data_IF_407480699968
#
_entry.id   IF_407480699968
#
_cell.length_a   1.000
_cell.length_b   1.000
_cell.length_c   1.000
_cell.angle_alpha   90.00
_cell.angle_beta   90.00
_cell.angle_gamma   90.00
#
_symmetry.space_group_name_H-M   'P 1'
#
loop_
_entity.id
_entity.type
_entity.pdbx_description
1 polymer ?
#
# COMPACT_ATOMS: atom_id res chain seq x y z
N UNK A 1 17.85 0.55 -3.42
CA UNK A 1 16.63 -0.62 -3.83
C UNK A 1 15.71 -0.76 -5.16
N UNK A 2 15.69 -1.33 -6.32
CA UNK A 2 15.31 -1.67 -7.17
C UNK A 2 14.71 -2.99 -7.22
N UNK A 3 13.50 -2.63 -7.32
CA UNK A 3 13.04 -3.79 -7.71
C UNK A 3 10.76 -3.85 -7.78
N UNK A 4 10.73 -5.07 -8.75
CA UNK A 4 9.26 -5.21 -9.05
C UNK A 4 8.75 -6.29 -8.01
N UNK A 5 7.57 -6.09 -7.47
CA UNK A 5 7.08 -6.66 -6.03
C UNK A 5 5.65 -6.72 -6.73
N UNK A 6 5.03 -8.41 -6.59
CA UNK A 6 3.74 -8.54 -7.43
C UNK A 6 3.22 -9.63 -5.63
N UNK A 7 2.39 -8.73 -5.32
CA UNK A 7 1.67 -10.21 -4.19
C UNK A 7 0.58 -10.68 -4.41
N UNK A 8 -0.08 -11.18 -4.46
CA UNK A 8 -1.79 -11.42 -4.14
C UNK A 8 -2.11 -11.61 -2.65
N UNK A 9 -3.06 -10.56 -2.42
CA UNK A 9 -3.87 -11.15 -1.07
C UNK A 9 -5.10 -11.97 -0.59
N UNK A 10 -5.06 -12.59 -0.08
CA UNK A 10 -6.92 -13.52 0.53
C UNK A 10 -6.98 -12.72 1.29
N UNK A 11 -8.20 -12.22 1.72
CA UNK A 11 -8.75 -11.63 3.23
C UNK A 11 -9.65 -12.57 3.10
N UNK A 12 -9.81 -12.74 4.45
CA UNK A 12 -10.44 -13.69 5.46
C UNK A 12 -11.27 -12.84 6.31
N UNK A 13 -12.44 -13.02 6.38
CA UNK A 13 -14.11 -12.63 6.82
C UNK A 13 -14.65 -11.75 6.57
N UNK A 14 -14.73 -11.17 5.06
CA UNK A 14 -14.91 -9.80 4.62
C UNK A 14 -16.29 -8.95 5.30
N UNK A 15 -17.11 -10.08 6.09
CA UNK A 15 -18.20 -9.97 6.41
C UNK A 15 -17.82 -8.54 7.93
N UNK A 16 -16.62 -9.09 8.44
CA UNK A 16 -16.03 -8.05 9.93
C UNK A 16 -15.49 -6.70 9.22
N UNK A 17 -15.70 -6.31 7.86
CA UNK A 17 -15.36 -4.90 7.39
C UNK A 17 -16.16 -4.14 8.25
N UNK A 18 -15.41 -2.47 8.39
CA UNK A 18 -15.71 -1.49 9.21
C UNK A 18 -16.94 -1.35 7.99
N UNK A 19 -18.06 -0.52 8.34
CA UNK A 19 -18.88 0.58 7.54
C UNK A 19 -18.48 1.40 7.02
N UNK A 20 -18.66 1.69 5.56
CA UNK A 20 -18.24 2.41 5.18
C UNK A 20 -18.99 4.05 4.81
N UNK A 21 -18.35 4.83 5.57
CA UNK A 21 -19.00 6.31 5.71
C UNK A 21 -19.20 6.80 4.07
N UNK A 22 -20.41 6.91 3.60
CA UNK A 22 -20.84 7.92 2.30
C UNK A 22 -20.23 9.06 2.58
N UNK A 23 -19.77 9.91 3.27
CA UNK A 23 -18.94 11.34 3.45
C UNK A 23 -17.67 11.37 2.91
N UNK A 24 -16.88 9.75 2.57
CA UNK A 24 -15.92 9.85 2.30
C UNK A 24 -15.56 9.87 0.85
N UNK A 25 -15.65 10.69 0.23
CA UNK A 25 -15.68 11.07 -1.05
C UNK A 25 -14.30 11.33 -1.99
N UNK A 26 -13.22 12.15 -1.22
CA UNK A 26 -12.44 12.04 -1.08
C UNK A 26 -11.43 10.78 -0.63
N UNK A 27 -10.46 9.46 -1.57
CA UNK A 27 -10.00 8.79 -0.90
C UNK A 27 -8.57 9.21 -0.76
N UNK A 28 -7.93 10.37 -0.83
CA UNK A 28 -6.73 10.94 -0.81
C UNK A 28 -6.55 11.12 0.98
N UNK A 29 -7.82 12.23 1.23
CA UNK A 29 -8.07 12.39 2.73
C UNK A 29 -8.15 11.55 3.38
N UNK A 30 -9.01 10.41 2.92
CA UNK A 30 -8.78 8.95 4.04
C UNK A 30 -7.67 8.30 4.04
N UNK A 31 -7.18 8.43 3.04
CA UNK A 31 -5.36 8.14 3.25
C UNK A 31 -4.87 8.46 4.56
N UNK A 32 -5.07 10.02 4.04
CA UNK A 32 -4.00 10.82 5.21
C UNK A 32 -4.70 10.65 6.98
N UNK A 33 -6.06 10.31 6.95
CA UNK A 33 -6.65 10.18 8.33
C UNK A 33 -6.69 8.37 8.57
N UNK A 34 -6.58 7.83 7.96
CA UNK A 34 -6.45 5.86 7.72
C UNK A 34 -4.86 5.28 7.54
N UNK A 35 -3.95 6.10 7.94
CA UNK A 35 -2.55 6.03 7.28
C UNK A 35 -2.41 4.64 7.74
N UNK A 36 -0.93 4.01 7.50
CA UNK A 36 -0.37 2.83 7.98
C UNK A 36 -0.25 2.39 9.25
N UNK A 37 -0.13 3.26 10.38
CA UNK A 37 -0.13 3.18 11.63
C UNK A 37 -1.66 3.13 12.33
N UNK A 38 -2.56 3.47 11.71
CA UNK A 38 -4.21 3.51 12.46
C UNK A 38 -4.22 2.21 12.31
N UNK A 39 -4.34 1.18 13.18
CA UNK A 39 -5.68 0.06 12.90
C UNK A 39 -7.07 0.37 12.07
N UNK A 40 -7.54 -1.00 11.75
CA UNK A 40 -8.79 -0.98 11.21
C UNK A 40 -9.20 -2.99 11.27
N UNK A 41 -10.32 -2.78 11.10
CA UNK A 41 -11.08 -4.61 11.07
C UNK A 41 -10.18 -5.11 10.12
N UNK A 42 -10.09 -4.77 8.71
CA UNK A 42 -9.51 -5.30 7.54
C UNK A 42 -8.73 -4.04 7.08
N UNK A 43 -7.66 -4.41 7.61
CA UNK A 43 -6.67 -3.57 6.72
C UNK A 43 -6.05 -2.20 7.76
N UNK A 44 -4.75 -1.87 8.09
CA UNK A 44 -4.16 -1.54 6.53
C UNK A 44 -3.08 -2.86 6.24
N UNK A 45 -3.40 -3.24 5.48
CA UNK A 45 -2.09 -4.63 5.10
C UNK A 45 -1.56 -4.62 3.29
N UNK A 46 -0.45 -4.73 3.52
CA UNK A 46 0.08 -4.22 2.10
C UNK A 46 1.90 -4.62 2.26
N UNK A 47 2.47 -3.26 1.51
CA UNK A 47 4.06 -3.68 1.34
C UNK A 47 4.32 -2.20 2.25
N UNK A 48 5.59 -2.13 3.12
CA UNK A 48 6.60 -1.73 3.45
C UNK A 48 7.72 -1.37 2.16
N UNK A 49 8.07 -0.48 1.41
CA UNK A 49 8.87 -0.29 0.77
C UNK A 49 9.92 0.86 1.30
N UNK A 50 11.35 0.53 0.20
CA UNK A 50 12.12 1.47 0.91
C UNK A 50 11.82 1.71 2.53
N UNK A 51 12.57 0.76 3.11
CA UNK A 51 11.97 1.41 4.48
C UNK A 51 13.29 0.20 5.34
N UNK A 52 13.93 1.36 6.09
CA UNK A 52 14.62 0.62 6.87
C UNK A 52 14.62 -0.42 7.94
N UNK A 53 16.02 -1.13 8.33
CA UNK A 53 15.71 -1.95 8.86
C UNK A 53 15.14 -2.17 9.86
N UNK A 54 14.75 -1.00 10.63
CA UNK A 54 14.17 -0.78 11.90
C UNK A 54 12.56 -0.32 11.90
N UNK A 55 12.17 0.28 11.00
CA UNK A 55 11.15 0.46 9.94
C UNK A 55 10.78 1.86 10.79
N UNK A 56 11.89 2.64 10.84
CA UNK A 56 11.53 3.80 11.57
C UNK A 56 11.16 5.24 10.19
N UNK A 57 12.26 4.59 8.91
CA UNK A 57 11.99 5.17 7.89
C UNK A 57 11.21 4.44 6.97
N UNK A 58 9.90 4.61 6.17
CA UNK A 58 9.43 3.28 5.53
C UNK A 58 8.23 4.10 5.17
N UNK A 59 7.72 3.61 3.49
CA UNK A 59 6.92 4.12 3.13
C UNK A 59 5.80 3.06 2.36
N UNK A 60 4.60 3.07 3.32
CA UNK A 60 3.70 1.69 2.98
C UNK A 60 2.68 2.41 1.83
N UNK A 61 2.67 1.13 1.11
CA UNK A 61 1.48 0.70 0.10
C UNK A 61 0.53 -0.35 0.79
N UNK A 62 -0.82 0.24 0.50
CA UNK A 62 -1.43 -1.03 1.62
C UNK A 62 -3.06 -0.65 0.73
N UNK A 63 -3.72 -1.72 1.38
CA UNK A 63 -5.25 -1.36 1.63
C UNK A 63 -5.98 -1.57 2.55
N UNK A 64 -7.30 -1.24 2.23
CA UNK A 64 -8.00 -1.25 3.56
C UNK A 64 -9.72 -1.52 3.02
N UNK A 65 -10.26 -2.30 3.41
CA UNK A 65 -11.49 -2.84 3.30
C UNK A 65 -12.58 -2.27 3.71
N UNK A 66 -13.91 -1.78 3.31
CA UNK A 66 -14.94 -1.66 4.13
C UNK A 66 -16.27 -2.45 3.37
N UNK A 67 -17.36 -2.27 3.94
CA UNK A 67 -18.32 -2.56 3.75
C UNK A 67 -19.75 -1.61 3.51
N UNK A 68 -20.68 -1.52 2.67
CA UNK A 68 -21.84 -1.19 2.73
C UNK A 68 -22.86 -1.83 3.20
N UNK A 69 -23.89 -0.77 3.49
CA UNK A 69 -25.31 -1.30 4.09
C UNK A 69 -26.34 -2.39 2.83
N UNK A 70 -25.29 -2.25 1.76
CA UNK A 70 -25.95 -3.31 0.92
C UNK A 70 -25.23 -4.52 0.32
N UNK A 71 -24.60 -4.95 1.51
CA UNK A 71 -22.96 -5.82 1.50
C UNK A 71 -22.06 -6.13 0.48
N UNK A 72 -22.06 -4.74 -0.11
CA UNK A 72 -21.08 -4.45 -1.21
C UNK A 72 -19.74 -4.05 -0.50
N UNK A 73 -18.57 -4.39 -0.96
CA UNK A 73 -17.29 -3.95 -0.27
C UNK A 73 -16.59 -2.98 -1.02
N UNK A 74 -16.19 -2.00 -0.07
CA UNK A 74 -15.36 -0.86 -1.20
C UNK A 74 -13.99 -1.07 -0.26
N UNK A 75 -13.16 -1.05 -1.37
CA UNK A 75 -11.64 -1.25 -1.37
C UNK A 75 -10.81 -0.04 -1.35
N UNK A 76 -10.09 0.68 -0.49
CA UNK A 76 -9.32 1.82 -0.38
C UNK A 76 -7.40 1.09 -1.07
N UNK A 77 -7.47 1.58 -1.89
CA UNK A 77 -5.44 1.74 -2.27
C UNK A 77 -4.50 3.27 -0.93
N UNK A 78 -3.84 2.91 -0.50
CA UNK A 78 -2.99 3.96 -0.26
C UNK A 78 -1.89 4.06 -0.32
N UNK A 79 -1.37 5.44 -0.59
CA UNK A 79 0.32 5.21 -0.33
C UNK A 79 0.51 6.16 0.63
N UNK A 80 0.74 5.61 1.77
CA UNK A 80 1.30 6.90 3.03
C UNK A 80 3.36 6.94 3.02
N UNK A 81 3.24 8.00 3.08
CA UNK A 81 4.70 8.34 3.13
C UNK A 81 4.89 9.37 4.56
N UNK A 82 3.90 9.22 5.20
CA UNK A 82 3.84 10.43 6.38
C UNK A 82 5.38 9.83 7.18
N UNK A 83 5.71 8.91 7.22
CA UNK A 83 7.29 8.12 7.79
C UNK A 83 8.23 7.67 6.72
N UNK A 84 7.97 8.63 5.41
CA UNK A 84 9.06 7.55 4.21
C UNK A 84 10.82 8.50 4.49
N UNK A 85 10.74 9.86 5.27
CA UNK A 85 12.20 10.27 5.25
C UNK A 85 11.89 11.27 6.77
N UNK A 86 13.25 10.56 7.26
CA UNK A 86 13.42 12.00 8.48
C UNK A 86 14.33 13.21 8.13
N UNK A 87 14.09 13.66 6.96
CA UNK A 87 14.67 14.74 6.32
C UNK A 87 13.36 15.74 6.39
N UNK A 88 14.10 17.21 6.98
CA UNK A 88 13.21 18.18 7.25
C UNK A 88 12.69 18.84 5.78
N UNK A 89 11.88 19.09 5.74
CA UNK A 89 11.21 20.20 4.90
C UNK A 89 10.44 19.22 3.61
N UNK A 90 10.85 17.84 3.76
CA UNK A 90 9.93 17.37 2.61
C UNK A 90 8.29 16.94 2.53
N UNK A 91 8.16 17.00 1.28
CA UNK A 91 6.40 17.25 1.32
C UNK A 91 6.46 15.88 1.39
N UNK A 92 5.34 15.26 2.23
CA UNK A 92 4.97 13.74 2.79
C UNK A 92 3.50 13.76 2.72
N UNK A 93 3.01 13.81 0.89
CA UNK A 93 1.35 13.62 1.01
C UNK A 93 1.61 12.26 1.42
N UNK A 94 -0.07 11.80 1.81
CA UNK A 94 -0.04 10.05 1.49
C UNK A 94 -1.44 10.29 0.07
N UNK A 95 -1.60 9.96 -0.78
CA UNK A 95 -2.01 9.48 -2.04
C UNK A 95 -3.31 8.46 -1.76
N UNK A 96 -4.46 8.31 -2.56
CA UNK A 96 -5.45 7.53 -1.80
C UNK A 96 -6.59 7.15 -3.57
N UNK A 97 -6.96 6.43 -3.60
CA UNK A 97 -7.51 5.93 -4.64
C UNK A 97 -8.62 4.62 -4.36
N UNK A 98 -9.82 4.75 -4.68
CA UNK A 98 -10.72 3.50 -4.55
C UNK A 98 -10.69 2.66 -5.65
N UNK A 99 -10.26 1.29 -5.19
CA UNK A 99 -10.46 0.43 -6.05
C UNK A 99 -11.44 -0.49 -6.42
N UNK A 100 -12.06 -0.15 -7.99
CA UNK A 100 -12.79 -1.15 -8.54
C UNK A 100 -12.94 -2.66 -8.54
N UNK A 101 -12.73 -3.43 -7.55
CA UNK A 101 -12.45 -4.85 -7.57
C UNK A 101 -13.50 -5.85 -7.25
N UNK A 102 -13.87 -6.47 -7.44
CA UNK A 102 -15.00 -7.01 -6.96
C UNK A 102 -14.48 -8.05 -5.78
N UNK A 103 -14.04 -7.96 -4.66
CA UNK A 103 -13.65 -8.75 -3.46
C UNK A 103 -14.85 -9.67 -2.73
N UNK A 104 -15.90 -8.89 -3.51
CA UNK A 104 -16.82 -10.24 -2.57
C UNK A 104 -16.86 -12.02 -2.88
N UNK A 105 -16.73 -11.97 -4.04
CA UNK A 105 -16.59 -13.60 -4.75
C UNK A 105 -15.23 -14.21 -4.29
N UNK A 106 -14.26 -13.52 -4.26
CA UNK A 106 -12.48 -14.29 -3.72
C UNK A 106 -12.07 -13.99 -2.97
N UNK A 107 -12.38 -12.68 -2.00
CA UNK A 107 -11.59 -12.42 -1.28
C UNK A 107 -10.55 -11.98 -1.82
N UNK A 108 -9.87 -12.08 -2.81
CA UNK A 108 -8.83 -11.84 -3.70
C UNK A 108 -8.54 -10.12 -4.43
N UNK A 109 -7.33 -9.68 -3.60
CA UNK A 109 -6.87 -8.64 -4.23
C UNK A 109 -5.16 -8.84 -4.96
N UNK A 110 -4.92 -7.64 -6.02
CA UNK A 110 -3.35 -7.76 -6.23
C UNK A 110 -2.81 -6.24 -5.84
N UNK A 111 -1.45 -6.40 -5.39
CA UNK A 111 -0.69 -4.81 -6.16
C UNK A 111 0.82 -5.49 -6.09
N UNK A 112 0.81 -5.13 -7.64
CA UNK A 112 2.53 -4.84 -7.91
C UNK A 112 3.33 -3.49 -7.64
N UNK A 113 3.84 -3.18 -7.50
CA UNK A 113 4.76 -1.65 -6.61
C UNK A 113 6.18 -2.30 -7.82
N UNK A 114 6.35 -1.28 -8.24
CA UNK A 114 7.73 -0.98 -8.62
C UNK A 114 8.52 0.19 -7.76
N UNK A 115 9.65 0.03 -7.65
CA UNK A 115 10.25 0.39 -6.43
C UNK A 115 11.77 0.81 -7.35
N UNK A 116 11.90 2.25 -7.10
CA UNK A 116 13.63 2.46 -8.05
C UNK A 116 13.60 3.94 -7.26
N UNK A 117 15.09 3.65 -6.73
CA UNK A 117 15.10 4.67 -5.75
C UNK A 117 14.21 5.64 -4.84
N UNK A 118 14.08 6.67 -5.51
CA UNK A 118 13.22 7.92 -5.01
C UNK A 118 11.41 7.71 -5.70
N UNK A 119 11.15 7.21 -6.33
CA UNK A 119 10.11 6.65 -7.08
C UNK A 119 9.50 5.26 -6.30
N UNK A 120 8.19 5.34 -6.43
CA UNK A 120 7.41 3.96 -6.08
C UNK A 120 6.18 4.33 -6.78
N UNK A 121 5.80 3.31 -8.03
CA UNK A 121 4.55 3.13 -8.58
C UNK A 121 3.71 1.54 -8.09
N UNK A 122 2.65 2.13 -7.83
CA UNK A 122 1.82 1.23 -7.39
C UNK A 122 0.41 0.46 -8.17
N UNK A 123 0.27 -0.61 -8.65
CA UNK A 123 -1.29 -1.09 -8.98
C UNK A 123 -1.79 -2.24 -8.35
N UNK A 124 -3.06 -1.41 -8.36
CA UNK A 124 -3.85 -2.29 -7.60
C UNK A 124 -4.87 -3.13 -8.32
N UNK A 125 -5.15 -4.37 -8.13
CA UNK A 125 -6.21 -5.19 -8.75
C UNK A 125 -5.60 -5.07 -10.35
N UNK A 126 -4.32 -5.38 -10.91
CA UNK A 126 -3.64 -4.97 -12.26
C UNK A 126 -3.85 -4.29 -12.82
N UNK A 127 -3.81 -2.84 -11.87
CA UNK A 127 -3.88 -1.08 -13.01
C UNK A 127 -5.16 -0.80 -12.68
N UNK A 128 -6.38 -1.22 -12.05
CA UNK A 128 -7.65 -0.76 -11.56
C UNK A 128 -7.33 0.31 -11.26
N UNK A 129 -6.43 0.85 -10.25
CA UNK A 129 -5.76 1.99 -9.30
C UNK A 129 -4.47 1.77 -9.89
N UNK A 130 -4.16 3.03 -9.92
CA UNK A 130 -2.40 3.30 -9.88
C UNK A 130 -2.37 4.48 -9.31
N UNK A 131 -1.39 4.34 -8.18
CA UNK A 131 -0.50 5.89 -7.13
C UNK A 131 1.11 5.51 -8.05
N UNK A 132 1.51 6.60 -8.24
CA UNK A 132 2.86 7.18 -8.10
C UNK A 132 3.16 8.16 -6.96
N UNK A 133 4.24 7.86 -6.58
CA UNK A 133 4.78 8.92 -4.87
C UNK A 133 6.27 8.90 -5.14
N UNK A 134 6.34 9.88 -4.82
CA UNK A 134 8.06 10.52 -4.76
C UNK A 134 8.90 10.37 -3.36
N UNK A 135 9.24 9.82 -2.91
CA UNK A 135 9.82 9.76 -1.38
C UNK A 135 11.46 10.16 -1.67
N UNK A 136 11.82 10.13 -0.33
CA UNK A 136 13.47 10.92 -0.14
C UNK A 136 14.01 10.10 0.64
N UNK A 137 13.67 8.45 1.65
CA UNK A 137 14.60 8.10 2.29
C UNK A 137 15.78 8.84 2.52
N UNK A 138 16.33 8.51 4.17
CA UNK A 138 17.73 9.29 4.67
C UNK A 138 18.38 7.79 4.96
N UNK A 139 17.82 7.20 5.21
CA UNK A 139 18.29 5.91 6.50
C UNK A 139 18.20 4.38 5.28
N UNK A 140 16.86 4.90 4.88
CA UNK A 140 16.36 3.12 3.36
C UNK A 140 16.98 3.25 2.18
N UNK A 141 18.24 3.55 1.54
CA UNK A 141 18.76 4.00 0.77
C UNK A 141 19.82 3.10 0.34
N UNK A 142 19.89 2.46 -0.94
CA UNK A 142 20.81 1.06 -1.22
C UNK A 142 20.51 0.07 -0.57
N UNK A 143 21.60 -0.37 -0.03
CA UNK A 143 21.65 -2.06 1.11
C UNK A 143 21.28 -1.68 1.96
N UNK A 144 20.63 0.17 2.73
CA UNK A 144 19.75 -0.08 3.97
C UNK A 144 18.17 -0.38 3.72
N UNK A 145 17.85 -0.22 2.12
CA UNK A 145 16.28 -0.22 1.87
C UNK A 145 15.89 -1.89 1.87
N UNK A 146 14.79 -2.04 2.60
CA UNK A 146 14.42 -2.94 2.87
C UNK A 146 12.57 -3.12 2.16
N UNK A 147 12.27 -4.46 1.95
CA UNK A 147 11.08 -4.56 1.44
C UNK A 147 10.33 -5.71 2.63
N UNK A 148 9.00 -5.25 2.77
CA UNK A 148 8.37 -6.07 3.97
C UNK A 148 6.60 -6.49 3.49
N UNK A 149 6.06 -7.26 3.89
CA UNK A 149 4.65 -7.64 3.55
C UNK A 149 4.46 -7.39 5.02
N UNK A 150 3.40 -6.39 5.24
CA UNK A 150 2.67 -6.49 6.33
C UNK A 150 0.95 -6.23 6.73
N UNK A 151 0.57 -6.26 7.92
CA UNK A 151 -0.84 -6.42 8.60
C UNK A 151 -0.88 -5.57 9.73
N UNK A 152 -1.61 -4.83 9.48
CA UNK A 152 -1.63 -3.96 11.14
C UNK A 152 -3.56 -4.17 11.01
N UNK A 153 -4.49 -4.40 10.15
CA UNK A 153 -5.57 -4.82 11.17
C UNK A 153 -5.90 -6.03 11.41
N UNK A 154 -6.84 -5.84 11.99
CA UNK A 154 -7.75 -6.89 13.26
C UNK A 154 -7.87 -8.18 12.52
N UNK A 155 -8.04 -8.48 11.17
CA UNK A 155 -8.39 -9.25 9.96
C UNK A 155 -7.25 -9.90 9.86
N UNK A 156 -7.09 -11.30 10.04
CA UNK A 156 -6.45 -12.14 9.11
C UNK A 156 -6.11 -12.11 7.39
N UNK A 157 -5.25 -11.64 7.16
CA UNK A 157 -5.05 -11.74 5.41
C UNK A 157 -4.09 -12.69 5.32
N UNK A 158 -3.92 -13.33 4.43
CA UNK A 158 -3.07 -14.31 3.94
C UNK A 158 -2.69 -13.95 2.26
N UNK A 159 -1.32 -14.17 2.69
CA UNK A 159 -0.74 -13.92 1.54
C UNK A 159 -0.09 -14.88 0.61
N UNK A 160 -1.25 -15.27 -0.25
CA UNK A 160 -1.47 -16.08 -1.48
C UNK A 160 0.32 -16.56 -1.90
N UNK A 161 0.75 -15.55 -2.82
CA UNK A 161 1.69 -15.32 -3.57
C UNK A 161 2.59 -13.81 -3.35
N UNK A 162 3.66 -14.18 -3.71
CA UNK A 162 5.07 -12.33 -3.12
C UNK A 162 5.86 -13.50 -4.20
N UNK A 163 5.71 -12.34 -5.45
CA UNK A 163 6.79 -12.51 -6.03
C UNK A 163 7.85 -11.36 -5.59
N UNK A 164 9.83 -11.11 -5.58
CA UNK A 164 10.22 -9.75 -5.81
C UNK A 164 11.52 -10.49 -7.02
N UNK A 165 11.58 -9.45 -7.70
CA UNK A 165 12.31 -9.17 -9.07
C UNK A 165 13.75 -8.00 -8.66
N UNK A 166 15.01 -8.69 -8.08
CA UNK A 166 15.86 -7.16 -8.55
C UNK A 166 15.86 -6.94 -9.62
N UNK A 167 15.81 -5.06 -10.12
CA UNK A 167 15.77 -5.08 -11.33
C UNK A 167 17.13 -4.22 -11.59
N UNK A 168 17.70 -4.53 -12.80
CA UNK A 168 18.98 -4.27 -12.91
C UNK A 168 18.48 -2.51 -13.59
N UNK A 169 19.76 -1.68 -13.31
CA UNK A 169 19.91 -0.49 -14.05
C UNK A 169 19.66 -0.22 -15.50
N UNK A 170 18.98 0.63 -15.99
CA UNK A 170 18.78 0.63 -17.90
C UNK A 170 19.89 1.18 -18.39
N UNK A 171 19.99 0.01 -19.69
CA UNK A 171 21.73 0.33 -20.03
C UNK A 171 21.62 2.04 -20.90
N UNK A 172 20.49 2.49 -20.72
CA UNK A 172 20.77 3.99 -21.25
C UNK A 172 19.49 4.63 -20.34
N UNK A 173 19.92 6.01 -20.01
CA UNK A 173 18.59 6.61 -19.11
C UNK A 173 18.62 8.01 -20.24
N UNK A 174 17.50 7.71 -19.90
CA UNK A 174 16.81 9.03 -20.82
C UNK A 174 17.03 10.37 -20.30
#
# INVERSE_FOLDING_TARGET
>A
LQADVDVTFQITGLETAEHFDPSWTDPQALCEQKGADVGGAIGPFGLWVLASGDLRERTAVFFRVYKTHHKKHVVLMCHDSSRSTFGDSVWKPSFGGFVNANIGRTGKISLRSLVDASVVESFGAGGRTCITSRVYPVEAVGEGAHLFAFNNGDATVKVLNLKAWQMQTPKYMN
#
